data_IF_704627475006
#
_entry.id   IF_704627475006
#
_cell.length_a   1.000
_cell.length_b   1.000
_cell.length_c   1.000
_cell.angle_alpha   90.00
_cell.angle_beta   90.00
_cell.angle_gamma   90.00
#
_symmetry.space_group_name_H-M   'P 1'
#
loop_
_entity.id
_entity.type
_entity.pdbx_description
1 polymer ?
#
# COMPACT_ATOMS: atom_id res chain seq x y z
N UNK A 1 -12.16 -18.27 14.80
CA UNK A 1 -13.08 -18.51 14.65
C UNK A 1 -14.30 -17.68 15.86
N UNK A 2 -14.44 -18.49 16.45
CA UNK A 2 -15.23 -18.11 18.06
C UNK A 2 -14.81 -16.71 18.66
N UNK A 3 -13.81 -16.10 18.67
CA UNK A 3 -13.36 -14.82 19.46
C UNK A 3 -13.43 -13.71 18.98
N UNK A 4 -13.12 -14.19 17.68
CA UNK A 4 -14.03 -12.42 16.20
C UNK A 4 -15.31 -12.31 16.84
N UNK A 5 -16.46 -13.46 16.52
CA UNK A 5 -17.47 -13.46 16.64
C UNK A 5 -17.73 -13.10 18.22
N UNK A 6 -17.08 -12.82 19.50
CA UNK A 6 -17.58 -12.12 20.78
C UNK A 6 -17.68 -10.94 20.70
N UNK A 7 -16.33 -10.54 20.13
CA UNK A 7 -15.60 -9.19 19.95
C UNK A 7 -16.94 -8.48 19.49
N UNK A 8 -17.20 -8.54 17.91
CA UNK A 8 -18.42 -8.40 17.38
C UNK A 8 -19.89 -7.99 17.91
N UNK A 9 -19.83 -8.77 18.69
CA UNK A 9 -21.11 -9.06 19.97
C UNK A 9 -20.76 -7.76 20.78
N UNK A 10 -19.88 -7.61 21.20
CA UNK A 10 -19.21 -6.40 22.45
C UNK A 10 -19.37 -5.27 21.99
N UNK A 11 -19.24 -4.72 20.63
CA UNK A 11 -19.10 -3.47 20.21
C UNK A 11 -20.35 -3.54 19.70
N UNK A 12 -20.95 -4.65 18.79
CA UNK A 12 -22.60 -4.03 18.23
C UNK A 12 -23.66 -3.97 19.70
N UNK A 13 -23.50 -4.25 20.93
CA UNK A 13 -23.96 -3.71 21.96
C UNK A 13 -22.98 -2.69 22.46
N UNK A 14 -22.41 -1.99 21.56
CA UNK A 14 -21.53 -0.56 23.03
C UNK A 14 -20.59 -1.07 24.17
N UNK A 15 -20.58 -1.94 24.20
CA UNK A 15 -19.85 -2.38 25.54
C UNK A 15 -18.10 -1.84 25.09
N UNK A 16 -17.64 -1.43 23.77
CA UNK A 16 -16.47 -1.23 23.40
C UNK A 16 -16.04 0.68 23.13
N UNK A 17 -15.77 1.34 23.37
CA UNK A 17 -14.95 2.63 23.42
C UNK A 17 -14.45 2.89 22.23
N UNK A 18 -13.26 2.22 22.10
CA UNK A 18 -11.78 2.38 21.33
C UNK A 18 -12.11 0.50 20.68
N UNK A 19 -11.74 1.11 19.42
CA UNK A 19 -11.31 -0.05 18.77
C UNK A 19 -9.82 -0.04 17.74
N UNK A 20 -8.91 -0.89 18.18
CA UNK A 20 -7.47 -0.53 17.97
C UNK A 20 -7.63 -2.32 16.63
N UNK A 21 -6.36 -1.50 15.56
CA UNK A 21 -6.58 -2.73 15.01
C UNK A 21 -6.20 -2.31 13.08
N UNK A 22 -6.02 -3.11 12.53
CA UNK A 22 -4.66 -3.03 10.91
C UNK A 22 -6.39 -2.77 10.07
N UNK A 23 -5.87 -2.50 8.66
CA UNK A 23 -6.86 -2.52 7.65
C UNK A 23 -7.58 -3.89 7.53
N UNK A 24 -7.67 -4.81 7.97
CA UNK A 24 -8.24 -5.93 8.41
C UNK A 24 -9.99 -5.06 8.87
N UNK A 25 -9.54 -4.52 9.90
CA UNK A 25 -10.89 -3.69 10.33
C UNK A 25 -11.91 -3.25 9.53
N UNK A 26 -11.13 -2.61 8.24
CA UNK A 26 -11.91 -1.79 7.94
C UNK A 26 -12.51 -2.70 6.16
N UNK A 27 -12.10 -3.85 6.53
CA UNK A 27 -12.84 -4.80 5.44
C UNK A 27 -14.17 -6.03 5.97
N UNK A 28 -15.20 -5.84 5.85
CA UNK A 28 -16.19 -6.63 6.13
C UNK A 28 -16.89 -6.27 7.44
N UNK A 29 -16.80 -5.60 7.68
CA UNK A 29 -17.58 -5.08 9.48
C UNK A 29 -18.26 -4.07 9.45
N UNK A 30 -19.32 -3.98 9.64
CA UNK A 30 -20.28 -3.08 10.27
C UNK A 30 -20.59 -2.39 11.20
N UNK A 31 -20.14 -0.99 11.66
CA UNK A 31 -19.59 -0.54 13.14
C UNK A 31 -20.82 0.89 13.21
N UNK A 32 -22.24 0.75 13.60
CA UNK A 32 -22.58 1.92 13.20
C UNK A 32 -23.05 3.22 14.07
N UNK A 33 -21.87 2.70 14.94
CA UNK A 33 -21.89 4.09 15.73
C UNK A 33 -20.23 4.40 16.27
N UNK A 34 -19.81 3.84 14.70
CA UNK A 34 -18.29 4.48 14.42
C UNK A 34 -18.62 6.01 14.45
N UNK A 35 -18.27 7.09 14.98
CA UNK A 35 -17.96 8.53 14.49
C UNK A 35 -16.67 9.29 14.52
N UNK A 36 -15.78 8.56 14.91
CA UNK A 36 -14.24 8.67 14.52
C UNK A 36 -13.16 7.77 13.71
N UNK A 37 -12.79 7.75 13.13
CA UNK A 37 -11.25 6.78 12.50
C UNK A 37 -10.08 7.87 12.63
N UNK A 38 -9.21 7.24 13.25
CA UNK A 38 -7.87 7.94 13.47
C UNK A 38 -6.91 6.71 12.75
N UNK A 39 -6.41 7.45 11.57
CA UNK A 39 -5.69 6.23 11.01
C UNK A 39 -4.05 7.09 11.18
N UNK A 40 -3.08 5.80 11.78
CA UNK A 40 -2.07 6.15 12.86
C UNK A 40 -1.09 5.53 11.39
N UNK A 41 0.39 6.59 11.39
CA UNK A 41 1.06 6.63 10.36
C UNK A 41 0.39 6.45 8.91
N UNK A 42 0.30 7.51 8.24
CA UNK A 42 -0.74 7.53 6.88
C UNK A 42 0.10 7.27 5.73
N UNK A 43 1.19 7.91 5.91
CA UNK A 43 2.70 7.97 5.35
C UNK A 43 2.93 6.47 5.08
N UNK A 44 2.40 5.21 5.36
CA UNK A 44 3.58 4.17 5.13
C UNK A 44 3.18 3.30 3.99
N UNK A 45 2.48 4.20 2.75
CA UNK A 45 2.51 3.70 1.23
C UNK A 45 3.78 4.09 0.80
N UNK A 46 4.14 5.05 1.37
CA UNK A 46 5.23 5.89 0.41
C UNK A 46 6.65 4.94 0.68
N UNK A 47 6.74 4.11 1.81
CA UNK A 47 7.78 3.15 2.17
C UNK A 47 7.35 1.61 1.32
N UNK A 48 6.67 1.52 0.35
CA UNK A 48 6.75 0.29 -0.45
C UNK A 48 7.15 0.73 -1.81
N UNK A 49 7.56 -0.85 -1.88
CA UNK A 49 8.30 -1.43 -3.39
C UNK A 49 6.78 -1.90 -4.62
N UNK A 50 6.10 -1.57 -3.82
CA UNK A 50 4.68 -1.64 -4.87
C UNK A 50 4.11 -0.74 -5.56
N UNK A 51 4.40 -0.53 -6.98
CA UNK A 51 3.68 0.23 -7.86
C UNK A 51 2.17 0.70 -7.56
N UNK A 52 1.07 0.18 -7.04
CA UNK A 52 -0.15 0.03 -6.47
C UNK A 52 -0.07 0.62 -4.95
N UNK A 53 0.72 0.77 -3.93
CA UNK A 53 0.96 1.22 -2.84
C UNK A 53 -0.05 2.65 -2.57
N UNK A 54 0.04 3.32 -3.81
CA UNK A 54 -0.83 4.64 -3.43
C UNK A 54 -2.57 4.50 -4.27
N UNK A 55 -2.56 3.57 -5.16
CA UNK A 55 -3.94 3.54 -5.36
C UNK A 55 -4.55 2.19 -4.11
N UNK A 56 -3.91 1.45 -3.60
CA UNK A 56 -4.65 0.77 -2.83
C UNK A 56 -5.04 1.74 -1.46
N UNK A 57 -4.14 2.58 -0.86
CA UNK A 57 -4.37 3.29 0.16
C UNK A 57 -5.22 4.43 -0.03
N UNK A 58 -5.76 4.80 -1.36
CA UNK A 58 -6.68 5.61 -1.81
C UNK A 58 -7.83 4.77 -1.33
N UNK A 59 -7.83 3.83 -2.33
CA UNK A 59 -8.98 2.65 -1.86
C UNK A 59 -9.04 2.16 -0.69
N UNK A 60 -8.23 2.29 0.52
CA UNK A 60 -8.23 1.90 1.62
C UNK A 60 -9.26 3.51 2.33
N UNK A 61 -8.55 4.51 1.93
CA UNK A 61 -8.82 5.31 2.90
C UNK A 61 -10.50 6.24 2.57
N UNK A 62 -11.06 5.74 1.17
CA UNK A 62 -12.23 6.02 0.91
C UNK A 62 -12.86 4.67 1.64
N UNK A 63 -12.65 3.32 1.68
CA UNK A 63 -13.22 2.94 2.50
C UNK A 63 -13.85 3.21 3.70
N UNK A 64 -12.69 3.39 4.38
CA UNK A 64 -12.73 4.06 5.79
C UNK A 64 -13.77 5.66 5.55
N UNK A 65 -13.82 6.13 4.79
CA UNK A 65 -14.46 7.47 4.89
C UNK A 65 -15.86 6.94 4.48
N UNK A 66 -16.14 6.18 3.66
CA UNK A 66 -17.70 5.51 3.52
C UNK A 66 -17.94 4.73 4.62
N UNK A 67 -17.15 4.34 5.72
CA UNK A 67 -17.91 3.39 6.89
C UNK A 67 -18.64 4.82 8.30
N UNK A 68 -17.23 5.75 8.06
CA UNK A 68 -17.71 6.70 9.09
C UNK A 68 -19.02 7.62 8.93
N UNK A 69 -19.21 7.96 7.32
CA UNK A 69 -20.26 8.76 7.23
C UNK A 69 -21.79 7.91 7.27
N UNK A 70 -22.32 6.47 7.40
CA UNK A 70 -23.15 5.95 6.56
C UNK A 70 -24.25 6.21 7.55
N UNK A 71 -23.70 6.94 9.21
CA UNK A 71 -24.93 6.62 10.26
C UNK A 71 -25.27 7.77 11.00
N UNK A 72 -24.27 9.37 10.60
CA UNK A 72 -24.09 10.32 11.53
C UNK A 72 -23.59 10.88 10.55
N UNK A 73 -24.04 12.25 10.14
CA UNK A 73 -24.24 13.60 9.73
C UNK A 73 -22.36 14.26 10.62
N UNK A 74 -22.21 13.98 11.06
CA UNK A 74 -21.17 14.03 12.05
C UNK A 74 -19.87 13.12 12.19
N UNK A 75 -19.22 12.56 11.09
CA UNK A 75 -18.15 11.84 11.49
C UNK A 75 -17.04 12.29 10.76
N UNK A 76 -16.02 11.93 12.10
CA UNK A 76 -14.08 12.72 11.57
C UNK A 76 -13.27 11.75 11.29
N UNK A 77 -12.64 11.78 10.24
CA UNK A 77 -11.31 10.77 10.12
C UNK A 77 -10.02 11.51 9.95
N UNK A 78 -9.35 11.24 11.45
CA UNK A 78 -7.98 11.97 11.23
C UNK A 78 -7.06 11.23 10.76
N UNK A 79 -6.03 11.96 9.70
CA UNK A 79 -4.62 11.37 9.66
C UNK A 79 -4.08 11.84 10.02
N UNK A 80 -3.05 11.16 10.73
CA UNK A 80 -1.27 11.16 11.32
C UNK A 80 -0.69 11.02 10.02
N UNK A 81 0.34 12.11 10.04
CA UNK A 81 1.52 12.12 8.82
C UNK A 81 2.64 12.99 9.15
N UNK A 82 3.57 12.64 8.97
CA UNK A 82 5.00 13.60 9.00
C UNK A 82 4.84 14.67 7.38
N UNK A 83 4.14 14.14 6.37
CA UNK A 83 3.90 14.80 5.39
C UNK A 83 2.63 15.69 5.35
N UNK A 84 2.37 16.34 5.77
CA UNK A 84 0.90 16.96 5.68
C UNK A 84 0.44 17.77 4.24
N UNK A 85 1.63 18.20 3.60
CA UNK A 85 1.41 18.69 2.16
C UNK A 85 1.54 17.39 0.67
N UNK A 86 1.17 16.00 1.64
CA UNK A 86 1.57 15.10 0.61
C UNK A 86 0.34 15.19 -0.34
N UNK A 87 -0.13 14.92 -1.65
CA UNK A 87 -0.83 15.10 -2.53
C UNK A 87 -2.03 14.04 -2.54
N UNK A 88 -1.17 12.70 -2.41
CA UNK A 88 -2.57 12.11 -2.08
C UNK A 88 -3.29 11.98 -0.31
N UNK A 89 -2.82 12.62 0.45
CA UNK A 89 -3.94 13.24 1.23
C UNK A 89 -4.98 14.03 1.25
N UNK A 90 -4.20 15.46 0.79
CA UNK A 90 -4.97 16.36 0.19
C UNK A 90 -5.96 16.27 -1.38
N UNK A 91 -5.91 15.11 -1.89
CA UNK A 91 -6.96 14.24 -2.90
C UNK A 91 -7.82 14.08 -1.71
N UNK A 92 -7.61 13.17 -1.22
CA UNK A 92 -8.45 12.27 -0.13
C UNK A 92 -9.44 13.89 0.75
N UNK A 93 -8.81 14.20 1.11
CA UNK A 93 -9.46 15.76 1.72
C UNK A 93 -10.20 16.76 0.91
N UNK A 94 -10.31 16.93 -0.50
CA UNK A 94 -11.08 17.23 -1.07
C UNK A 94 -11.91 16.41 -1.93
N UNK A 95 -11.91 15.18 -1.50
CA UNK A 95 -13.16 14.21 -2.13
C UNK A 95 -13.18 14.51 -3.62
N UNK A 96 -11.58 14.08 -4.23
CA UNK A 96 -11.62 14.18 -5.97
C UNK A 96 -10.92 12.95 -6.35
N UNK A 97 -11.32 11.68 -6.30
CA UNK A 97 -10.58 10.67 -6.69
C UNK A 97 -10.25 10.57 -8.02
N UNK A 98 -10.89 11.67 -9.36
CA UNK A 98 -10.75 11.38 -10.76
C UNK A 98 -9.25 12.08 -10.80
N UNK A 99 -9.46 13.59 -10.00
CA UNK A 99 -8.02 14.13 -10.50
C UNK A 99 -6.77 13.62 -9.81
N UNK A 100 -6.62 13.04 -8.87
CA UNK A 100 -6.06 11.58 -8.15
C UNK A 100 -5.21 10.85 -9.32
N UNK A 101 -6.34 9.94 -10.07
CA UNK A 101 -5.97 9.44 -11.22
C UNK A 101 -5.34 9.82 -12.33
N UNK A 102 -5.97 10.50 -12.65
CA UNK A 102 -5.37 11.46 -13.40
C UNK A 102 -3.85 11.90 -13.46
N UNK A 103 -3.50 12.43 -12.81
CA UNK A 103 -2.31 13.04 -12.10
C UNK A 103 -1.21 11.75 -11.88
N UNK A 104 -1.98 10.93 -11.46
CA UNK A 104 -1.09 9.29 -11.01
C UNK A 104 -0.47 8.95 -12.26
N UNK A 105 -1.56 9.09 -13.17
CA UNK A 105 -1.28 8.96 -14.63
C UNK A 105 -0.53 9.22 -15.39
N UNK A 106 -0.34 10.88 -14.85
CA UNK A 106 1.03 11.59 -16.05
C UNK A 106 2.17 11.18 -15.26
N UNK A 107 2.19 11.12 -14.21
CA UNK A 107 3.54 10.71 -13.27
C UNK A 107 3.74 9.40 -13.69
N UNK A 108 2.79 8.75 -14.22
CA UNK A 108 3.43 7.22 -14.46
C UNK A 108 3.90 7.17 -15.94
N UNK A 109 3.03 7.82 -16.93
CA UNK A 109 3.76 8.12 -18.37
C UNK A 109 5.42 9.09 -17.75
N UNK A 110 5.60 10.16 -17.10
CA UNK A 110 6.56 10.52 -17.03
C UNK A 110 7.50 9.75 -16.71
N UNK A 111 7.34 8.95 -16.04
CA UNK A 111 8.48 7.74 -15.64
C UNK A 111 8.46 6.51 -15.96
N UNK A 112 7.62 5.96 -17.38
CA UNK A 112 7.41 4.95 -18.15
C UNK A 112 7.45 3.47 -17.29
N UNK A 113 6.16 4.21 -16.45
CA UNK A 113 5.56 3.29 -15.54
C UNK A 113 4.20 2.63 -16.27
N UNK A 114 3.68 1.31 -15.69
CA UNK A 114 2.44 0.71 -16.52
C UNK A 114 1.23 1.76 -16.08
N UNK A 115 0.54 1.99 -16.86
CA UNK A 115 -0.03 1.34 -18.12
C UNK A 115 0.86 1.64 -19.52
N UNK A 116 1.68 2.28 -19.52
CA UNK A 116 2.75 2.86 -20.50
C UNK A 116 3.83 2.25 -20.82
N UNK A 117 4.31 1.27 -20.21
CA UNK A 117 5.61 0.15 -20.35
C UNK A 117 4.48 -0.99 -19.93
N UNK A 118 6.07 -2.44 -19.71
CA UNK A 118 5.78 -3.23 -19.41
C UNK A 118 7.10 -3.09 -18.45
N UNK A 119 6.86 -4.02 -16.47
CA UNK A 119 7.49 -4.16 -16.25
C UNK A 119 7.67 -5.39 -15.34
N UNK A 120 8.94 -6.30 -15.34
CA UNK A 120 9.06 -7.38 -15.04
C UNK A 120 10.14 -7.82 -14.16
N UNK A 121 10.01 -7.96 -12.89
CA UNK A 121 10.72 -8.25 -11.82
C UNK A 121 11.26 -9.59 -11.85
N UNK A 122 12.67 -9.70 -12.15
CA UNK A 122 13.23 -10.81 -11.84
C UNK A 122 13.97 -11.11 -10.71
N UNK A 123 13.49 -12.02 -9.66
CA UNK A 123 13.98 -12.33 -8.30
C UNK A 123 15.21 -13.20 -8.55
N UNK A 124 16.26 -13.51 -8.11
CA UNK A 124 17.09 -14.46 -8.04
C UNK A 124 17.84 -14.24 -6.51
N UNK A 125 17.87 -15.78 -5.87
CA UNK A 125 17.53 -16.51 -4.40
C UNK A 125 18.83 -17.08 -4.24
N UNK A 126 19.49 -16.99 -3.50
CA UNK A 126 20.82 -17.86 -3.22
C UNK A 126 20.83 -18.47 -1.40
N UNK A 127 21.21 -19.72 -0.98
CA UNK A 127 21.69 -19.44 0.70
C UNK A 127 22.92 -18.73 0.92
N UNK A 128 23.46 -18.16 0.26
CA UNK A 128 24.34 -17.21 0.51
C UNK A 128 23.62 -15.08 -0.33
N UNK A 129 23.97 -14.25 0.68
CA UNK A 129 23.95 -12.66 -0.21
C UNK A 129 24.41 -12.93 -1.49
N UNK A 130 26.09 -12.79 -1.51
CA UNK A 130 27.04 -12.17 -1.93
C UNK A 130 26.49 -13.59 -3.43
N UNK A 131 26.38 -14.58 -3.44
CA UNK A 131 25.72 -15.12 -4.76
C UNK A 131 24.43 -15.17 -5.35
N UNK A 132 23.78 -14.43 -4.65
CA UNK A 132 22.34 -13.95 -4.79
C UNK A 132 22.35 -12.38 -5.84
N UNK A 133 23.79 -11.90 -4.97
CA UNK A 133 23.50 -10.18 -6.60
C UNK A 133 24.20 -10.97 -7.52
N UNK A 134 25.75 -11.52 -7.48
CA UNK A 134 26.40 -12.07 -8.71
C UNK A 134 25.48 -12.43 -9.63
N UNK A 135 24.63 -13.55 -9.53
CA UNK A 135 23.83 -14.24 -10.54
C UNK A 135 22.74 -13.12 -10.76
N UNK A 136 22.22 -11.84 -10.05
CA UNK A 136 21.17 -11.39 -10.81
C UNK A 136 22.42 -9.71 -11.39
N UNK A 137 23.47 -10.09 -11.18
CA UNK A 137 24.28 -9.28 -12.22
C UNK A 137 24.80 -9.57 -13.15
N UNK A 138 25.46 -11.15 -13.13
CA UNK A 138 25.51 -11.65 -14.85
C UNK A 138 23.98 -11.97 -15.57
N UNK A 139 23.20 -11.71 -14.98
CA UNK A 139 21.94 -11.46 -15.77
C UNK A 139 21.78 -10.35 -16.18
N UNK A 140 21.89 -9.18 -15.72
CA UNK A 140 22.16 -7.83 -16.06
C UNK A 140 22.96 -7.87 -17.35
N UNK A 141 24.14 -8.27 -16.71
CA UNK A 141 24.93 -8.25 -17.84
C UNK A 141 24.18 -9.06 -19.53
N UNK A 142 23.87 -10.29 -19.33
CA UNK A 142 23.71 -11.34 -20.45
C UNK A 142 22.33 -10.30 -21.74
N UNK A 143 21.38 -9.41 -20.22
CA UNK A 143 20.61 -8.19 -20.79
C UNK A 143 20.83 -7.41 -21.71
N UNK A 144 21.96 -6.81 -21.26
CA UNK A 144 22.58 -5.55 -21.39
C UNK A 144 22.36 -4.94 -23.13
N UNK A 145 22.22 -6.49 -23.85
CA UNK A 145 22.41 -6.62 -25.44
C UNK A 145 21.09 -6.80 -26.43
N UNK A 146 20.03 -6.75 -25.26
CA UNK A 146 18.97 -6.38 -26.15
C UNK A 146 17.87 -5.41 -26.36
N UNK A 147 18.05 -4.26 -27.19
CA UNK A 147 17.72 -3.29 -27.78
C UNK A 147 16.24 -3.13 -26.72
N UNK A 148 15.60 -1.67 -26.43
CA UNK A 148 14.24 -1.52 -26.09
C UNK A 148 13.95 -1.95 -24.51
N UNK A 149 14.93 -2.38 -23.57
CA UNK A 149 15.34 -3.16 -22.31
C UNK A 149 16.10 -1.92 -21.92
N UNK A 150 15.28 -1.66 -20.54
CA UNK A 150 15.55 -0.94 -19.32
C UNK A 150 16.12 -2.03 -18.34
N UNK A 151 17.84 -1.95 -17.77
CA UNK A 151 17.47 -2.58 -16.92
C UNK A 151 17.92 -2.24 -15.63
N UNK A 152 16.65 -2.02 -14.41
CA UNK A 152 17.41 -1.41 -12.89
C UNK A 152 17.60 -2.43 -11.99
N UNK A 153 18.49 -1.74 -11.24
CA UNK A 153 19.44 -3.17 -10.01
C UNK A 153 20.71 -3.34 -10.91
N UNK A 154 21.12 -4.73 -9.95
CA UNK A 154 20.44 -5.14 -9.03
C UNK A 154 20.37 -4.31 -7.85
N UNK A 155 19.19 -4.55 -6.92
CA UNK A 155 19.29 -4.27 -5.73
C UNK A 155 18.29 -5.34 -4.59
N UNK A 156 18.49 -5.50 -3.51
CA UNK A 156 18.23 -6.23 -2.07
C UNK A 156 16.65 -6.58 -2.58
N UNK A 157 16.22 -7.44 -2.77
CA UNK A 157 14.58 -7.55 -2.87
C UNK A 157 13.87 -6.65 -1.53
N UNK A 158 12.51 -6.30 -1.49
CA UNK A 158 12.07 -5.86 -0.40
C UNK A 158 11.57 -6.92 1.07
N UNK A 159 11.41 -8.57 0.34
CA UNK A 159 11.98 -9.28 1.32
C UNK A 159 13.38 -9.63 1.44
N UNK A 160 14.60 -9.24 1.45
CA UNK A 160 15.56 -9.79 1.95
C UNK A 160 16.02 -11.19 2.01
N UNK A 161 15.23 -11.41 2.66
CA UNK A 161 15.41 -13.24 3.69
C UNK A 161 13.92 -13.66 3.31
N UNK A 162 13.79 -15.04 2.56
CA UNK A 162 12.72 -15.91 2.67
C UNK A 162 12.79 -17.37 2.62
N UNK A 163 12.55 -17.92 3.73
CA UNK A 163 12.82 -19.42 3.76
C UNK A 163 14.59 -19.99 3.81
N UNK A 164 15.00 -19.36 4.45
CA UNK A 164 16.73 -19.08 4.66
C UNK A 164 17.49 -19.32 3.52
N UNK A 165 16.68 -18.39 2.10
CA UNK A 165 17.23 -17.74 0.79
C UNK A 165 17.66 -16.76 1.10
N UNK A 166 18.63 -15.83 0.69
CA UNK A 166 18.84 -14.48 0.30
C UNK A 166 18.18 -14.25 -0.74
N UNK A 167 17.53 -12.70 -1.04
CA UNK A 167 16.84 -12.54 -2.61
C UNK A 167 17.51 -11.22 -3.38
N UNK A 168 17.70 -11.20 -4.03
CA UNK A 168 18.17 -9.89 -5.32
C UNK A 168 17.16 -9.63 -6.00
N UNK A 169 16.98 -8.27 -6.56
CA UNK A 169 16.19 -7.98 -7.56
C UNK A 169 17.02 -7.39 -8.77
#
# INVERSE_FOLDING_TARGET
KGETDKLLKKINKNQVDIIIGTQMISKGFNFPKLNCIVVIDADFSERGYDLRATEKNIQLYHQLSGRAGRFSSSSLIIYQTLSPKNLILNNLIKSNPEEFLENELILRKKNKLPPFSRLIAVIVSSNFKDLSFRGAQEIKMKLKSITGLEIMGPVEAPILKLKKKFRCR
#
